data_IF_414623431291
#
_entry.id   IF_414623431291
#
_cell.length_a   1.000
_cell.length_b   1.000
_cell.length_c   1.000
_cell.angle_alpha   90.00
_cell.angle_beta   90.00
_cell.angle_gamma   90.00
#
_symmetry.space_group_name_H-M   'P 1'
#
loop_
_entity.id
_entity.type
_entity.pdbx_description
1 polymer ?
#
# COMPACT_ATOMS: atom_id res chain seq x y z
N UNK A 1 31.50 -8.28 0.59
CA UNK A 1 30.19 -8.99 1.37
C UNK A 1 28.79 -8.09 1.26
N UNK A 2 27.83 -8.07 0.88
CA UNK A 2 27.31 -7.27 1.23
C UNK A 2 26.64 -7.00 2.58
N UNK A 3 26.68 -5.66 2.88
CA UNK A 3 26.12 -5.27 3.88
C UNK A 3 24.67 -5.62 4.53
N UNK A 4 24.76 -5.52 5.90
CA UNK A 4 23.23 -5.88 6.50
C UNK A 4 22.12 -4.93 6.50
N UNK A 5 22.59 -3.82 5.86
CA UNK A 5 21.37 -2.41 5.54
C UNK A 5 21.07 -3.05 4.17
N UNK A 6 22.03 -3.01 2.80
CA UNK A 6 21.33 -3.82 1.85
C UNK A 6 20.28 -4.58 2.02
N UNK A 7 20.82 -5.92 2.44
CA UNK A 7 19.52 -7.07 2.66
C UNK A 7 18.68 -6.97 3.18
N UNK A 8 18.51 -6.14 4.35
CA UNK A 8 17.49 -5.35 4.74
C UNK A 8 16.41 -4.32 3.40
N UNK A 9 16.97 -3.94 3.08
CA UNK A 9 16.80 -3.06 1.98
C UNK A 9 15.86 -4.01 0.88
N UNK A 10 16.59 -4.84 0.14
CA UNK A 10 16.11 -6.17 -0.54
C UNK A 10 15.07 -6.80 -0.27
N UNK A 11 15.04 -6.89 0.99
CA UNK A 11 13.66 -7.94 1.77
C UNK A 11 12.54 -6.96 2.01
N UNK A 12 12.80 -5.33 2.18
CA UNK A 12 11.59 -4.57 2.25
C UNK A 12 11.09 -4.70 0.82
N UNK A 13 12.12 -4.41 -0.28
CA UNK A 13 11.43 -4.34 -1.93
C UNK A 13 11.11 -5.65 -2.03
N UNK A 14 11.48 -6.90 -2.04
CA UNK A 14 10.75 -7.68 -1.89
C UNK A 14 9.25 -8.53 -1.79
N UNK A 15 9.08 -7.58 -0.16
CA UNK A 15 7.94 -7.84 0.53
C UNK A 15 6.62 -6.81 -0.46
N UNK A 16 7.54 -6.15 -1.21
CA UNK A 16 6.41 -5.22 -2.06
C UNK A 16 6.15 -4.10 -1.54
N UNK A 17 6.98 -3.81 -0.21
CA UNK A 17 7.12 -2.11 0.58
C UNK A 17 7.43 -1.20 -0.69
N UNK A 18 7.17 0.09 -0.65
CA UNK A 18 7.08 1.23 -1.21
C UNK A 18 8.20 2.33 -0.36
N UNK A 19 9.55 2.62 -0.68
CA UNK A 19 10.30 3.59 -0.35
C UNK A 19 9.98 4.92 -0.53
N UNK A 20 9.68 5.71 0.28
CA UNK A 20 9.24 7.48 0.17
C UNK A 20 10.88 7.90 0.65
N UNK A 21 10.45 8.84 0.55
CA UNK A 21 11.70 10.17 0.54
C UNK A 21 11.97 10.29 2.66
N UNK A 22 10.76 10.08 3.22
CA UNK A 22 11.29 9.76 4.95
C UNK A 22 11.83 8.92 5.04
N UNK A 23 12.20 7.79 4.46
CA UNK A 23 13.37 6.50 4.56
C UNK A 23 14.73 7.11 4.48
N UNK A 24 14.85 8.33 4.74
CA UNK A 24 16.49 8.88 4.16
C UNK A 24 17.34 8.18 3.76
N UNK A 25 17.98 6.77 4.74
CA UNK A 25 19.28 6.43 4.34
C UNK A 25 18.54 5.20 3.14
N UNK A 26 17.97 4.48 3.06
CA UNK A 26 16.90 3.51 1.90
C UNK A 26 16.83 4.45 1.06
N UNK A 27 16.12 5.74 0.51
CA UNK A 27 16.13 6.60 -0.09
C UNK A 27 16.89 7.05 -0.77
N UNK A 28 17.99 7.66 -0.13
CA UNK A 28 19.63 7.86 -0.36
C UNK A 28 20.37 6.67 -1.36
N UNK A 29 20.55 5.84 -0.32
CA UNK A 29 20.82 4.56 -1.51
C UNK A 29 20.52 4.00 -2.91
N UNK A 30 19.20 4.44 -2.56
CA UNK A 30 18.23 3.89 -4.67
C UNK A 30 18.97 5.14 -5.48
N UNK A 31 18.77 6.27 -4.77
CA UNK A 31 18.77 7.05 -5.83
C UNK A 31 20.60 7.21 -6.20
N UNK A 32 21.20 6.58 -5.47
CA UNK A 32 22.71 6.71 -5.65
C UNK A 32 22.79 5.39 -6.48
N UNK A 33 21.98 4.45 -6.81
CA UNK A 33 22.39 2.92 -7.22
C UNK A 33 21.39 2.56 -8.02
N UNK A 34 20.80 3.52 -8.60
CA UNK A 34 19.32 3.19 -8.99
C UNK A 34 20.04 2.51 -9.74
N UNK A 35 20.66 2.90 -11.43
CA UNK A 35 21.02 1.77 -12.38
C UNK A 35 21.57 0.29 -12.59
N UNK A 36 22.17 0.51 -11.20
CA UNK A 36 22.30 -0.75 -10.91
C UNK A 36 21.55 -1.48 -10.36
N UNK A 37 21.19 -1.35 -9.19
CA UNK A 37 19.68 -1.78 -8.95
C UNK A 37 18.90 -2.26 -9.87
N UNK A 38 18.36 -1.22 -10.87
CA UNK A 38 17.86 -1.71 -11.82
C UNK A 38 18.22 -2.83 -12.95
N UNK A 39 19.57 -2.77 -12.99
CA UNK A 39 20.32 -4.03 -13.53
C UNK A 39 19.75 -5.58 -12.64
N UNK A 40 20.36 -5.20 -11.47
CA UNK A 40 19.86 -6.06 -10.42
C UNK A 40 18.45 -7.04 -10.48
N UNK A 41 17.54 -6.26 -10.56
CA UNK A 41 16.30 -6.81 -10.12
C UNK A 41 16.00 -7.09 -11.73
N UNK A 42 16.39 -6.54 -12.99
CA UNK A 42 15.99 -7.01 -14.46
C UNK A 42 16.06 -8.68 -14.29
N UNK A 43 17.57 -8.89 -13.94
CA UNK A 43 17.59 -10.42 -13.78
C UNK A 43 16.50 -11.43 -12.84
N UNK A 44 15.46 -10.76 -11.96
CA UNK A 44 14.42 -11.35 -11.43
C UNK A 44 13.39 -11.00 -12.34
N UNK A 45 13.31 -10.38 -13.39
CA UNK A 45 12.03 -10.39 -14.19
C UNK A 45 11.14 -9.16 -13.45
N UNK A 46 11.82 -8.08 -12.62
CA UNK A 46 11.39 -7.36 -11.59
C UNK A 46 12.09 -5.80 -12.44
N UNK A 47 10.88 -5.00 -12.33
CA UNK A 47 11.83 -3.24 -12.35
C UNK A 47 11.45 -2.77 -10.82
N UNK A 48 12.60 -1.91 -10.94
CA UNK A 48 13.05 -1.04 -9.74
C UNK A 48 12.06 0.48 -10.76
N UNK A 49 10.96 -0.03 -9.43
CA UNK A 49 10.26 1.94 -10.46
C UNK A 49 10.34 3.00 -9.66
N UNK A 50 10.75 4.26 -9.88
CA UNK A 50 10.69 5.10 -9.23
C UNK A 50 9.49 6.12 -9.72
N UNK A 51 8.62 6.15 -8.80
CA UNK A 51 7.49 7.20 -9.00
C UNK A 51 7.71 8.52 -9.45
N UNK A 52 6.83 9.07 -10.36
CA UNK A 52 6.90 10.76 -10.15
C UNK A 52 6.71 11.27 -9.19
N UNK A 53 5.98 10.60 -7.58
CA UNK A 53 5.93 11.40 -6.17
C UNK A 53 7.37 10.77 -5.58
N UNK A 54 8.53 10.26 -6.65
CA UNK A 54 9.91 10.39 -5.71
C UNK A 54 9.74 9.31 -4.87
N UNK A 55 8.79 8.51 -4.75
CA UNK A 55 9.14 7.13 -4.10
C UNK A 55 9.57 5.98 -4.74
N UNK A 56 10.23 4.46 -4.26
CA UNK A 56 10.78 3.46 -5.14
C UNK A 56 9.81 2.28 -4.99
N UNK A 57 9.44 1.38 -5.96
CA UNK A 57 9.05 -0.11 -5.43
C UNK A 57 9.57 -0.50 -6.62
N UNK A 58 9.13 -1.99 -6.22
CA UNK A 58 8.87 -3.35 -7.19
C UNK A 58 8.20 -3.44 -8.20
N UNK A 59 8.06 -3.86 -9.76
CA UNK A 59 6.96 -3.63 -10.25
C UNK A 59 7.30 -5.24 -11.04
N UNK A 60 6.39 -6.50 -10.45
CA UNK A 60 6.93 -7.54 -11.13
C UNK A 60 6.68 -7.53 -12.73
N UNK A 61 6.92 -8.39 -13.60
CA UNK A 61 6.64 -8.94 -14.45
C UNK A 61 6.02 -10.11 -14.56
N UNK A 62 5.34 -10.30 -15.53
CA UNK A 62 3.99 -11.57 -15.95
C UNK A 62 5.09 -12.86 -15.65
N UNK A 63 6.53 -12.85 -16.02
CA UNK A 63 7.36 -14.17 -16.11
C UNK A 63 8.73 -13.88 -14.59
N UNK A 64 8.05 -13.02 -13.59
CA UNK A 64 8.65 -12.71 -12.40
C UNK A 64 9.55 -14.03 -11.55
N UNK A 65 10.39 -14.03 -10.97
CA UNK A 65 10.95 -14.69 -10.22
C UNK A 65 11.15 -15.19 -9.02
N UNK A 66 10.65 -13.83 -8.65
CA UNK A 66 10.18 -13.45 -6.80
C UNK A 66 8.74 -12.95 -6.79
N UNK A 67 8.07 -13.95 -5.20
CA UNK A 67 6.86 -14.19 -5.61
C UNK A 67 5.83 -12.67 -5.19
N UNK A 68 4.83 -12.35 -6.01
CA UNK A 68 3.93 -12.03 -5.77
C UNK A 68 2.82 -11.94 -5.33
N UNK A 69 2.17 -11.07 -4.72
CA UNK A 69 1.10 -11.07 -4.30
C UNK A 69 -0.15 -10.34 -4.68
N UNK A 70 -1.52 -10.47 -4.67
CA UNK A 70 -2.17 -8.64 -5.29
C UNK A 70 -3.08 -8.30 -4.48
N UNK A 71 -3.26 -7.17 -3.90
CA UNK A 71 -4.40 -6.54 -3.18
C UNK A 71 -5.46 -6.92 -3.78
N UNK A 72 -6.80 -7.14 -2.88
CA UNK A 72 -8.08 -7.62 -2.69
C UNK A 72 -8.70 -6.18 -3.06
N UNK A 73 -9.96 -6.27 -3.77
CA UNK A 73 -10.64 -5.23 -4.09
C UNK A 73 -11.16 -4.15 -3.12
N UNK A 74 -11.38 -4.71 -1.94
CA UNK A 74 -11.52 -3.76 -0.45
C UNK A 74 -10.35 -3.34 -0.56
N UNK A 75 -9.04 -3.51 -0.50
CA UNK A 75 -7.43 -3.27 0.01
C UNK A 75 -7.33 -2.06 -1.15
N UNK A 76 -7.94 -2.24 -2.26
CA UNK A 76 -7.75 -1.42 -3.18
C UNK A 76 -8.66 -0.03 -3.28
N UNK A 77 -9.82 -0.59 -2.80
CA UNK A 77 -10.81 1.08 -2.46
C UNK A 77 -9.91 1.40 -1.41
N UNK A 78 -9.76 0.76 -0.06
CA UNK A 78 -9.32 1.62 1.27
C UNK A 78 -7.72 2.05 1.05
N UNK A 79 -7.12 2.35 -0.51
CA UNK A 79 -6.20 2.71 -0.40
C UNK A 79 -6.82 4.29 -1.61
N UNK A 80 -7.62 3.67 -2.50
CA UNK A 80 -8.05 5.23 -2.84
C UNK A 80 -8.56 6.01 -1.59
N UNK A 81 -9.14 5.76 -0.96
CA UNK A 81 -9.73 6.45 0.76
C UNK A 81 -8.87 7.17 1.05
N UNK A 82 -7.30 6.01 1.50
CA UNK A 82 -5.88 7.25 1.69
C UNK A 82 -5.87 8.12 0.75
N UNK A 83 -5.58 7.66 -0.41
CA UNK A 83 -5.24 9.15 -1.26
C UNK A 83 -6.26 10.12 -1.31
N UNK A 84 -7.22 9.80 -1.71
CA UNK A 84 -8.56 10.98 -1.29
C UNK A 84 -8.47 11.72 -0.12
N UNK A 85 -8.09 11.35 1.24
CA UNK A 85 -7.60 11.89 2.49
C UNK A 85 -6.52 12.33 1.93
N UNK A 86 -5.05 11.77 1.86
CA UNK A 86 -4.22 12.62 1.87
C UNK A 86 -4.20 13.83 0.73
N UNK A 87 -4.77 13.91 0.36
CA UNK A 87 -5.01 14.87 -1.28
C UNK A 87 -6.12 16.38 -0.18
N UNK A 88 -7.20 15.36 0.80
CA UNK A 88 -8.04 17.10 1.24
C UNK A 88 -7.49 18.29 1.61
N UNK A 89 -8.02 18.89 1.41
CA UNK A 89 -7.63 20.68 1.69
C UNK A 89 -7.26 20.84 3.47
N UNK A 90 -8.44 20.36 3.90
CA UNK A 90 -8.90 20.32 5.41
C UNK A 90 -7.67 19.22 6.03
N UNK A 91 -7.02 18.02 5.51
CA UNK A 91 -6.33 17.25 6.09
C UNK A 91 -5.16 18.32 5.83
N UNK A 92 -4.63 18.61 4.95
CA UNK A 92 -3.68 19.21 4.36
C UNK A 92 -3.28 20.23 6.06
N UNK A 93 -4.21 20.83 6.79
CA UNK A 93 -3.93 21.64 7.73
C UNK A 93 -4.12 21.24 9.44
N UNK A 94 -4.08 19.40 9.13
CA UNK A 94 -3.51 18.67 10.72
C UNK A 94 -2.24 18.24 9.61
N UNK A 95 -1.69 18.68 9.08
CA UNK A 95 -0.02 17.45 8.79
C UNK A 95 -0.54 15.72 8.60
N UNK A 96 -2.01 15.58 7.94
CA UNK A 96 -1.63 14.51 7.39
C UNK A 96 -2.41 13.52 8.11
N UNK A 97 -2.09 13.52 9.33
CA UNK A 97 -3.25 12.40 10.19
C UNK A 97 -4.41 12.49 10.14
N UNK A 98 -5.16 10.98 10.09
CA UNK A 98 -6.58 10.97 10.23
C UNK A 98 -6.70 9.72 11.26
N UNK A 99 -7.73 9.17 11.28
CA UNK A 99 -8.22 7.91 12.41
C UNK A 99 -8.69 6.77 11.59
N UNK A 100 -8.64 5.84 12.19
CA UNK A 100 -9.06 5.11 11.20
C UNK A 100 -11.08 4.47 11.00
N UNK A 101 -11.24 5.89 11.97
CA UNK A 101 -13.26 5.81 12.03
C UNK A 101 -13.12 7.07 11.05
N UNK A 102 -12.48 8.09 10.74
CA UNK A 102 -12.37 8.91 9.79
C UNK A 102 -12.33 8.32 8.32
N UNK A 103 -11.72 7.72 8.13
CA UNK A 103 -11.20 6.48 7.09
C UNK A 103 -12.49 5.92 6.56
N UNK A 104 -13.28 4.99 7.87
CA UNK A 104 -14.26 4.08 7.53
C UNK A 104 -15.13 5.16 6.98
N UNK A 105 -15.74 6.24 7.86
CA UNK A 105 -16.83 7.32 7.41
C UNK A 105 -16.81 7.63 5.95
N UNK A 106 -15.28 7.94 5.24
CA UNK A 106 -14.85 8.58 4.06
C UNK A 106 -15.75 7.14 2.99
N UNK A 107 -14.83 6.07 3.85
CA UNK A 107 -15.23 4.88 3.08
C UNK A 107 -16.53 4.64 2.83
N UNK A 108 -17.32 4.69 3.78
CA UNK A 108 -18.89 4.25 3.70
C UNK A 108 -20.24 5.80 2.82
N UNK A 109 -19.24 6.75 2.98
CA UNK A 109 -19.82 8.34 2.62
C UNK A 109 -19.67 8.02 1.25
N UNK A 110 -18.80 7.47 0.31
CA UNK A 110 -18.30 7.30 -0.98
C UNK A 110 -18.27 6.37 -1.95
N UNK A 111 -18.79 4.90 -1.41
CA UNK A 111 -19.44 4.08 -1.79
C UNK A 111 -20.42 3.50 -1.32
N UNK A 112 -20.76 2.79 -2.24
CA UNK A 112 -22.46 1.83 -1.90
C UNK A 112 -22.49 1.05 -1.02
N UNK A 113 -22.48 0.93 0.39
CA UNK A 113 -22.39 0.52 1.28
C UNK A 113 -23.16 -0.85 1.19
N UNK A 114 -23.97 -1.55 0.12
CA UNK A 114 -24.52 -2.54 -0.29
C UNK A 114 -23.30 -3.68 -0.91
N UNK A 115 -22.86 -2.96 -1.48
CA UNK A 115 -21.53 -3.67 -2.20
C UNK A 115 -20.23 -4.07 -1.27
N UNK A 116 -20.04 -3.23 -0.52
CA UNK A 116 -19.05 -3.02 0.53
C UNK A 116 -19.65 -4.40 1.63
N UNK A 117 -20.79 -4.57 1.89
CA UNK A 117 -20.95 -5.43 3.11
C UNK A 117 -21.02 -7.41 1.79
N UNK A 118 -21.13 -6.84 0.85
CA UNK A 118 -21.02 -8.43 0.05
C UNK A 118 -19.17 -8.96 0.20
N UNK A 119 -18.48 -8.24 0.50
CA UNK A 119 -17.01 -8.34 1.18
C UNK A 119 -16.84 -9.10 2.21
N UNK A 120 -18.16 -8.67 3.08
CA UNK A 120 -18.11 -9.26 4.58
C UNK A 120 -18.58 -11.08 3.72
N UNK A 121 -19.89 -11.15 3.59
CA UNK A 121 -20.59 -12.16 3.08
C UNK A 121 -21.78 -12.06 2.03
N UNK A 122 -21.35 -12.38 1.04
CA UNK A 122 -22.31 -12.52 -0.04
C UNK A 122 -23.70 -12.41 0.16
N UNK A 123 -24.64 -12.97 1.25
CA UNK A 123 -25.61 -12.37 1.87
C UNK A 123 -26.03 -11.59 2.61
N UNK A 124 -25.14 -11.04 3.08
CA UNK A 124 -25.14 -9.58 3.99
C UNK A 124 -26.43 -8.94 3.62
N UNK A 125 -27.10 -8.51 5.12
CA UNK A 125 -27.99 -7.51 4.95
C UNK A 125 -28.36 -6.96 5.18
N UNK A 126 -26.96 -5.92 5.89
CA UNK A 126 -26.78 -4.90 6.23
C UNK A 126 -27.18 -4.78 8.03
N UNK A 127 -26.75 -6.05 8.64
CA UNK A 127 -27.36 -6.05 10.30
C UNK A 127 -26.06 -5.24 10.67
N UNK A 128 -26.17 -4.98 11.77
CA UNK A 128 -24.96 -4.50 12.35
C UNK A 128 -23.89 -5.11 12.71
N UNK A 129 -24.08 -6.58 13.00
CA UNK A 129 -23.17 -7.87 13.10
C UNK A 129 -22.37 -7.75 11.59
N UNK A 130 -22.84 -7.16 9.93
CA UNK A 130 -22.24 -7.41 9.13
C UNK A 130 -21.23 -6.16 8.88
N UNK A 131 -21.99 -4.98 9.70
CA UNK A 131 -21.16 -3.49 9.59
C UNK A 131 -19.70 -3.73 10.36
N UNK A 132 -19.92 -4.60 11.75
CA UNK A 132 -18.81 -4.21 12.58
C UNK A 132 -17.94 -5.47 11.54
N UNK A 133 -18.42 -6.45 11.26
CA UNK A 133 -17.45 -7.31 10.76
C UNK A 133 -16.45 -6.84 9.00
N UNK A 134 -17.40 -5.51 8.49
CA UNK A 134 -16.63 -4.70 7.67
C UNK A 134 -16.04 -3.90 7.97
N UNK A 135 -15.85 -3.56 9.26
CA UNK A 135 -15.20 -2.60 9.95
C UNK A 135 -13.62 -3.26 10.49
N UNK A 136 -13.92 -4.68 10.86
CA UNK A 136 -12.99 -5.12 11.33
C UNK A 136 -11.72 -5.93 9.61
N UNK A 137 -12.76 -6.32 8.44
CA UNK A 137 -12.07 -6.70 7.42
C UNK A 137 -10.86 -5.10 6.71
N UNK A 138 -11.55 -3.65 6.62
CA UNK A 138 -10.78 -1.89 6.75
C UNK A 138 -9.92 -2.50 7.00
N UNK A 139 -9.80 -2.78 8.91
CA UNK A 139 -8.45 -2.08 9.91
C UNK A 139 -7.87 -3.40 9.10
N UNK A 140 -8.06 -4.89 8.84
CA UNK A 140 -7.49 -5.94 8.11
C UNK A 140 -6.48 -5.02 7.29
N UNK A 141 -7.17 -4.55 5.95
CA UNK A 141 -6.65 -3.78 4.79
C UNK A 141 -5.92 -2.59 4.98
N UNK A 142 -6.34 -2.12 5.82
CA UNK A 142 -5.65 -1.12 6.37
C UNK A 142 -3.99 -1.12 6.80
N UNK A 143 -4.11 -2.07 7.73
CA UNK A 143 -2.84 -2.80 8.35
C UNK A 143 -1.76 -3.39 7.26
N UNK A 144 -2.41 -4.30 6.26
CA UNK A 144 -1.57 -4.73 4.81
C UNK A 144 -1.05 -3.97 4.45
N UNK A 145 -1.73 -2.51 4.08
CA UNK A 145 -1.26 -1.23 3.09
C UNK A 145 0.09 -0.79 3.99
N UNK A 146 -0.05 -0.48 5.36
CA UNK A 146 0.83 0.33 6.30
C UNK A 146 1.95 -0.74 6.03
N UNK A 147 2.30 -2.04 5.53
CA UNK A 147 3.11 -3.18 5.45
C UNK A 147 3.61 -2.33 4.38
N UNK A 148 2.74 -2.04 3.38
CA UNK A 148 3.41 -1.35 1.98
C UNK A 148 3.78 -0.35 1.84
N UNK A 149 3.97 0.89 3.28
CA UNK A 149 4.21 1.77 3.39
C UNK A 149 3.31 3.00 2.92
N UNK A 150 1.86 2.82 2.60
CA UNK A 150 0.68 3.12 2.43
C UNK A 150 0.25 3.75 3.94
#
# INVERSE_FOLDING_TARGET
>A
MPTLFFLRLIASLRSGRHVGIDELDNHAYLMDYQDELELFYQRYNVELIRAPEGFFYLRPRSTTLISRSVLSELDMMVGKILCYLYLSPERLAQEGIFSGQELYEELIALADESKLLKYVNQRSTGSDVDRQKLQEKVRTSLNRLRGLAW
#
